data_IF_617743216157
#
_entry.id   IF_617743216157
#
_cell.length_a   1.000
_cell.length_b   1.000
_cell.length_c   1.000
_cell.angle_alpha   90.00
_cell.angle_beta   90.00
_cell.angle_gamma   90.00
#
_symmetry.space_group_name_H-M   'P 1'
#
loop_
_entity.id
_entity.type
_entity.pdbx_description
1 polymer ?
#
# COMPACT_ATOMS: atom_id res chain seq x y z
N UNK A 1 -1.95 -0.85 23.09
CA UNK A 1 -2.49 -1.00 21.54
C UNK A 1 -4.14 -0.35 21.10
N UNK A 2 -4.57 -0.85 22.22
CA UNK A 2 -6.42 -0.68 22.06
C UNK A 2 -6.54 0.92 22.12
N UNK A 3 -5.76 2.41 22.89
CA UNK A 3 -6.00 3.07 22.60
C UNK A 3 -5.53 3.61 21.43
N UNK A 4 -5.04 3.42 20.74
CA UNK A 4 -4.57 3.94 19.20
C UNK A 4 -6.05 3.71 18.37
N UNK A 5 -6.99 2.97 18.86
CA UNK A 5 -8.44 2.55 17.74
C UNK A 5 -9.56 2.56 18.72
N UNK A 6 -9.21 3.90 19.56
CA UNK A 6 -10.36 4.57 20.45
C UNK A 6 -10.87 5.03 19.14
N UNK A 7 -12.48 5.19 18.98
CA UNK A 7 -12.76 5.94 17.93
C UNK A 7 -12.71 7.56 17.71
N UNK A 8 -12.83 8.01 18.84
CA UNK A 8 -12.88 9.64 18.53
C UNK A 8 -11.19 10.04 18.22
N UNK A 9 -10.03 9.71 19.14
CA UNK A 9 -8.56 10.11 18.73
C UNK A 9 -8.77 9.55 17.12
N UNK A 10 -8.67 7.75 16.60
CA UNK A 10 -8.54 7.48 15.66
C UNK A 10 -8.80 8.33 14.80
N UNK A 11 -10.44 8.66 14.85
CA UNK A 11 -11.24 9.19 13.72
C UNK A 11 -10.36 10.57 13.41
N UNK A 12 -10.14 11.12 14.04
CA UNK A 12 -9.52 12.46 14.11
C UNK A 12 -8.04 12.37 13.41
N UNK A 13 -7.24 11.68 13.43
CA UNK A 13 -6.31 10.90 13.13
C UNK A 13 -6.41 10.92 11.68
N UNK A 14 -7.32 9.68 11.28
CA UNK A 14 -7.79 9.82 9.65
C UNK A 14 -8.40 11.01 9.11
N UNK A 15 -9.05 11.93 9.90
CA UNK A 15 -9.30 12.92 9.19
C UNK A 15 -7.93 14.16 9.02
N UNK A 16 -6.81 13.97 9.24
CA UNK A 16 -5.80 14.72 9.17
C UNK A 16 -5.21 14.64 7.75
N UNK A 17 -5.47 13.70 6.84
CA UNK A 17 -5.32 13.33 5.16
C UNK A 17 -6.76 12.29 4.55
N UNK A 18 -8.24 13.43 4.74
CA UNK A 18 -9.12 12.17 4.77
C UNK A 18 -9.04 11.71 3.01
N UNK A 19 -9.27 9.96 3.57
CA UNK A 19 -9.25 9.34 1.98
C UNK A 19 -8.05 8.73 1.88
N UNK A 20 -7.01 9.10 2.51
CA UNK A 20 -5.40 8.99 1.89
C UNK A 20 -5.10 7.83 3.65
N UNK A 21 -5.40 8.13 4.42
CA UNK A 21 -5.48 7.96 6.05
C UNK A 21 -6.76 6.62 5.64
N UNK A 22 -6.79 4.89 5.88
CA UNK A 22 -7.65 4.70 5.35
C UNK A 22 -8.27 3.79 6.99
N UNK A 23 -9.13 3.79 7.09
CA UNK A 23 -9.73 3.01 8.54
C UNK A 23 -9.35 1.35 8.46
N UNK A 24 -8.45 0.75 8.86
CA UNK A 24 -8.29 -0.40 9.44
C UNK A 24 -9.68 -1.06 9.62
N UNK A 25 -10.18 -0.33 10.25
CA UNK A 25 -11.46 -1.51 11.24
C UNK A 25 -12.24 -0.78 10.49
N UNK A 26 -13.30 -1.80 9.97
CA UNK A 26 -14.51 -1.50 9.09
C UNK A 26 -15.32 -0.83 9.82
N UNK A 27 -15.66 -1.38 11.53
CA UNK A 27 -16.87 -0.05 12.12
C UNK A 27 -16.39 1.47 12.06
N UNK A 28 -14.87 1.73 11.84
CA UNK A 28 -14.41 3.24 12.12
C UNK A 28 -14.79 3.58 10.43
N UNK A 29 -14.72 2.38 9.32
CA UNK A 29 -15.15 3.19 8.28
C UNK A 29 -16.16 3.26 7.66
N UNK A 30 -17.10 2.67 8.41
CA UNK A 30 -18.99 2.93 8.74
C UNK A 30 -19.14 3.93 9.63
N UNK A 31 -18.49 4.61 10.62
CA UNK A 31 -19.17 5.63 11.46
C UNK A 31 -19.17 6.76 10.56
N UNK A 32 -20.72 7.20 11.07
CA UNK A 32 -21.08 8.57 10.59
C UNK A 32 -20.48 9.93 10.87
N UNK A 33 -19.30 9.80 11.66
CA UNK A 33 -18.35 10.80 12.05
C UNK A 33 -17.11 10.78 11.28
N UNK A 34 -16.48 9.43 10.75
CA UNK A 34 -15.46 9.49 10.41
C UNK A 34 -16.00 10.26 8.70
N UNK A 35 -17.07 9.14 8.32
CA UNK A 35 -17.93 10.14 6.96
C UNK A 35 -18.18 11.15 6.72
N UNK A 36 -18.58 11.90 8.00
CA UNK A 36 -18.52 13.56 8.32
C UNK A 36 -16.97 14.36 8.04
N UNK A 37 -16.73 14.34 7.05
CA UNK A 37 -15.74 14.91 6.09
C UNK A 37 -15.80 16.16 5.18
N UNK A 38 -15.65 16.90 4.70
CA UNK A 38 -16.25 17.92 3.25
C UNK A 38 -15.57 16.50 2.48
N UNK A 39 -13.91 16.17 2.33
CA UNK A 39 -13.30 16.00 1.23
C UNK A 39 -13.75 14.41 1.04
N UNK A 40 -14.52 13.62 2.29
CA UNK A 40 -14.84 12.31 1.76
C UNK A 40 -16.36 12.77 1.42
N UNK A 41 -17.23 13.03 1.68
CA UNK A 41 -18.11 13.43 0.94
C UNK A 41 -18.39 13.74 -0.55
N UNK A 42 -17.50 14.45 -0.67
CA UNK A 42 -17.07 15.33 -2.04
C UNK A 42 -16.16 14.47 -3.06
N UNK A 43 -15.45 13.17 -2.40
CA UNK A 43 -14.98 12.25 -3.58
C UNK A 43 -15.36 10.61 -2.97
N UNK A 44 -17.19 10.48 -2.79
CA UNK A 44 -16.62 8.79 -2.15
C UNK A 44 -16.52 8.11 -2.71
N UNK A 45 -16.94 8.06 -4.26
CA UNK A 45 -16.43 6.84 -5.59
C UNK A 45 -14.76 6.55 -4.71
N UNK A 46 -14.02 7.56 -5.18
CA UNK A 46 -12.68 7.70 -5.06
C UNK A 46 -11.89 6.97 -3.77
N UNK A 47 -12.80 7.54 -2.51
CA UNK A 47 -12.63 6.75 -0.81
C UNK A 47 -13.03 5.37 -1.27
N UNK A 48 -13.88 5.10 -1.51
CA UNK A 48 -14.56 3.51 -1.76
C UNK A 48 -13.56 2.60 -2.16
N UNK A 49 -13.10 3.25 -4.04
CA UNK A 49 -11.96 2.47 -4.43
C UNK A 49 -10.90 2.22 -3.98
N UNK A 50 -10.09 3.51 -3.18
CA UNK A 50 -8.72 2.72 -2.37
C UNK A 50 -8.89 1.83 -1.52
N UNK A 51 -10.01 1.99 -0.50
CA UNK A 51 -10.79 0.99 0.31
C UNK A 51 -10.95 0.08 0.15
N UNK A 52 -11.46 -0.45 -1.51
CA UNK A 52 -11.59 -1.72 -2.12
C UNK A 52 -10.12 -1.75 -2.02
N UNK A 53 -9.15 -1.81 -3.24
CA UNK A 53 -7.44 -1.83 -3.54
C UNK A 53 -7.17 -1.90 -1.91
N UNK A 54 -6.80 -1.20 -0.95
CA UNK A 54 -5.79 -1.24 0.24
C UNK A 54 -6.66 -2.96 1.03
N UNK A 55 -8.01 -2.83 0.90
CA UNK A 55 -8.17 -4.85 1.29
C UNK A 55 -7.94 -5.86 0.39
N UNK A 56 -8.00 -5.83 -0.58
CA UNK A 56 -7.21 -6.68 -1.45
C UNK A 56 -5.79 -6.75 -1.92
N UNK A 57 -5.24 -5.48 -1.49
CA UNK A 57 -3.85 -5.70 -1.38
C UNK A 57 -2.75 -6.46 -0.20
N UNK A 58 -1.53 -6.63 -0.85
CA UNK A 58 -0.53 -7.38 -0.12
C UNK A 58 0.53 -6.65 -0.41
N UNK A 59 1.35 -6.31 1.30
CA UNK A 59 2.24 -5.76 1.21
C UNK A 59 3.87 -6.48 0.68
N UNK A 60 4.56 -5.97 0.31
CA UNK A 60 5.99 -6.46 0.78
C UNK A 60 6.65 -6.74 1.67
N UNK A 61 7.00 -8.21 2.17
CA UNK A 61 6.73 -8.71 3.34
C UNK A 61 5.66 -9.97 3.84
N UNK A 62 5.45 -9.03 2.95
CA UNK A 62 3.61 -10.05 3.73
C UNK A 62 2.68 -10.46 1.94
N UNK A 63 3.43 -10.92 1.16
CA UNK A 63 3.10 -11.11 -0.58
C UNK A 63 1.79 -11.60 -0.45
N UNK A 64 1.31 -12.61 0.06
CA UNK A 64 0.25 -13.42 -0.12
C UNK A 64 -0.34 -14.37 1.07
N UNK A 65 -1.45 -14.91 1.14
CA UNK A 65 -1.99 -16.05 2.35
C UNK A 65 -0.78 -16.55 2.05
N UNK A 66 -0.11 -17.89 0.70
CA UNK A 66 0.72 -18.86 0.74
C UNK A 66 1.96 -18.57 1.10
N UNK A 67 2.52 -17.05 0.87
CA UNK A 67 3.67 -17.05 1.83
C UNK A 67 4.25 -16.55 2.96
N UNK A 68 5.44 -17.22 3.69
CA UNK A 68 5.90 -16.68 4.81
C UNK A 68 6.66 -15.00 4.64
N UNK A 69 6.61 -14.76 5.76
CA UNK A 69 7.20 -13.09 5.67
C UNK A 69 8.47 -13.35 5.17
N UNK A 70 8.67 -12.32 4.35
CA UNK A 70 9.25 -12.04 3.54
C UNK A 70 10.97 -10.98 4.44
N UNK A 71 11.82 -11.68 4.95
CA UNK A 71 12.87 -11.41 5.67
C UNK A 71 13.58 -10.37 5.39
N UNK A 72 13.97 -10.67 3.72
CA UNK A 72 14.21 -9.69 2.54
C UNK A 72 13.82 -8.55 2.19
N UNK A 73 12.73 -8.17 2.69
CA UNK A 73 11.95 -6.74 1.90
C UNK A 73 12.42 -5.68 2.00
N UNK A 74 13.04 -4.96 3.07
CA UNK A 74 13.50 -4.00 3.81
C UNK A 74 14.88 -4.11 2.79
N UNK A 75 15.70 -5.04 2.10
CA UNK A 75 16.55 -5.12 1.29
C UNK A 75 16.52 -4.95 -0.27
N UNK A 76 15.08 -5.46 -0.23
CA UNK A 76 14.48 -5.18 -1.66
C UNK A 76 14.07 -3.73 -1.62
N UNK A 77 13.41 -3.30 -0.99
CA UNK A 77 12.92 -1.91 -1.24
C UNK A 77 14.07 -1.28 -1.34
N UNK A 78 15.32 -1.08 -0.69
CA UNK A 78 16.59 -0.27 0.20
C UNK A 78 17.30 -0.57 -1.73
N UNK A 79 17.26 -1.70 -2.23
CA UNK A 79 17.80 -1.08 -3.71
C UNK A 79 17.47 -0.58 -4.41
N UNK A 80 16.23 -0.19 -4.53
CA UNK A 80 15.74 0.88 -5.65
C UNK A 80 15.11 -0.30 -6.58
N UNK A 81 15.62 -1.77 -6.76
CA UNK A 81 15.28 -2.26 -8.04
C UNK A 81 14.04 -2.45 -9.11
N UNK A 82 12.87 -1.84 -7.83
CA UNK A 82 11.41 -2.24 -8.36
C UNK A 82 11.30 -0.82 -8.95
N UNK A 83 11.92 0.57 -8.59
CA UNK A 83 11.89 2.18 -9.03
C UNK A 83 12.72 2.29 -10.25
N UNK A 84 14.22 1.57 -9.91
CA UNK A 84 14.56 1.58 -11.21
C UNK A 84 13.79 0.72 -12.65
N UNK A 85 13.17 -0.43 -12.19
CA UNK A 85 12.24 -1.57 -13.26
C UNK A 85 11.15 -0.25 -13.91
N UNK A 86 10.45 0.37 -13.29
CA UNK A 86 9.90 1.42 -13.58
C UNK A 86 10.13 2.18 -13.99
N UNK A 87 11.15 3.17 -14.07
CA UNK A 87 11.58 4.34 -14.89
C UNK A 87 11.91 3.57 -15.78
N UNK A 88 12.96 2.38 -16.06
CA UNK A 88 13.48 2.05 -17.15
C UNK A 88 12.25 1.79 -18.33
N UNK A 89 11.16 1.02 -17.93
CA UNK A 89 9.82 0.83 -18.79
C UNK A 89 8.93 2.18 -19.34
N UNK A 90 8.82 2.83 -18.38
CA UNK A 90 7.90 4.21 -18.55
C UNK A 90 8.38 5.11 -18.90
N UNK A 91 9.82 5.24 -18.70
CA UNK A 91 10.46 6.61 -18.56
C UNK A 91 11.21 6.36 -19.87
N UNK A 92 12.09 5.14 -19.94
CA UNK A 92 13.24 5.54 -20.68
C UNK A 92 12.80 4.60 -22.25
N UNK A 93 11.78 3.71 -22.04
CA UNK A 93 10.85 3.02 -22.96
C UNK A 93 11.60 2.07 -22.83
N UNK A 94 12.17 1.42 -22.27
CA UNK A 94 12.71 -0.25 -22.86
C UNK A 94 11.45 -1.20 -22.68
N UNK A 95 11.76 -2.41 -22.83
CA UNK A 95 11.35 -3.13 -23.54
C UNK A 95 10.49 -4.14 -21.68
N UNK A 96 9.55 -4.00 -21.70
CA UNK A 96 9.24 -4.23 -20.28
C UNK A 96 9.14 -5.92 -19.65
N UNK A 97 9.16 -6.72 -20.88
CA UNK A 97 9.27 -8.39 -20.70
C UNK A 97 11.28 -8.44 -20.39
N UNK A 98 11.82 -8.37 -21.04
CA UNK A 98 13.08 -7.98 -20.33
C UNK A 98 13.21 -7.32 -19.06
N UNK A 99 13.33 -6.03 -19.11
CA UNK A 99 13.31 -5.11 -18.15
C UNK A 99 12.68 -6.49 -16.31
N UNK A 100 11.33 -6.53 -16.59
CA UNK A 100 10.41 -7.52 -15.64
C UNK A 100 11.77 -8.55 -15.42
N UNK A 101 12.13 -9.58 -16.37
CA UNK A 101 12.93 -10.77 -16.25
C UNK A 101 14.56 -10.47 -15.47
N UNK A 102 15.47 -9.06 -15.97
CA UNK A 102 16.07 -8.69 -15.49
C UNK A 102 16.39 -8.03 -13.60
N UNK A 103 15.20 -7.25 -13.59
CA UNK A 103 14.44 -7.14 -11.82
C UNK A 103 14.11 -8.28 -11.52
N UNK A 104 13.92 -9.14 -11.52
CA UNK A 104 13.96 -10.80 -10.87
C UNK A 104 14.93 -11.50 -10.51
N UNK A 105 15.66 -11.31 -11.11
CA UNK A 105 17.43 -11.54 -11.47
C UNK A 105 17.52 -11.05 -9.94
N UNK A 106 17.85 -9.55 -10.23
CA UNK A 106 18.39 -9.02 -9.19
C UNK A 106 17.50 -8.67 -7.62
N UNK A 107 16.45 -9.37 -7.91
CA UNK A 107 15.76 -9.47 -6.81
C UNK A 107 16.02 -10.91 -6.17
N UNK A 108 16.06 -12.52 -6.60
CA UNK A 108 16.75 -13.23 -6.34
C UNK A 108 17.89 -13.41 -5.92
N UNK A 109 19.00 -12.74 -6.50
CA UNK A 109 20.16 -12.47 -6.02
C UNK A 109 20.01 -12.05 -4.52
N UNK A 110 19.29 -10.99 -4.25
CA UNK A 110 19.15 -10.24 -2.66
C UNK A 110 18.77 -11.55 -1.86
N UNK A 111 17.60 -11.98 -2.58
CA UNK A 111 17.16 -13.29 -1.85
C UNK A 111 17.84 -14.41 -1.15
N UNK A 112 18.70 -14.41 -2.30
CA UNK A 112 20.25 -15.67 -1.11
C UNK A 112 21.30 -14.60 -1.29
N UNK A 113 21.95 -13.80 -0.89
CA UNK A 113 22.69 -13.37 0.07
C UNK A 113 22.51 -12.68 1.58
#
# INVERSE_FOLDING_TARGET
AAFLFEPEGYIKQLHGAPGHLLPVLRTIGQDPRYLDNPIIQRYPEEVELMSEAAAGGYNLGWESPAHQPNAKAGEVVNSLVLAEMVQRVCVNGEDARSVVGETAQRIDEIMKG
#
